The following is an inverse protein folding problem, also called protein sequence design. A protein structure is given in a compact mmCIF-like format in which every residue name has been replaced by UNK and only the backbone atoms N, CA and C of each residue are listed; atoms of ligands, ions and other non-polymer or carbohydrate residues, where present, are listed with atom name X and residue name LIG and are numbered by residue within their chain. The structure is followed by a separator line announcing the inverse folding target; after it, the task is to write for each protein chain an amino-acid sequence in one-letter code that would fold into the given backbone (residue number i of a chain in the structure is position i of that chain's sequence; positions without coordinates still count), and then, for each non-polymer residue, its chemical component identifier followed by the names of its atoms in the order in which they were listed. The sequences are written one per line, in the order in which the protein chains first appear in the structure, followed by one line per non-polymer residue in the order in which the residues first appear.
data_IF_939718150243
#
_entry.id   IF_939718150243
#
_cell.length_a   1.000
_cell.length_b   1.000
_cell.length_c   1.000
_cell.angle_alpha   90.00
_cell.angle_beta   90.00
_cell.angle_gamma   90.00
#
_symmetry.space_group_name_H-M   'P 1'
#
loop_
_entity.id
_entity.type
_entity.pdbx_description
1 polymer ?
#
# COMPACT_ATOMS: atom_id res chain seq x y z
N UNK A 1 4.31 -8.44 15.14
CA UNK A 1 4.29 -8.80 14.07
C UNK A 1 5.37 -7.80 12.65
N UNK A 2 6.48 -9.02 13.01
CA UNK A 2 7.17 -8.55 11.99
C UNK A 2 7.56 -8.34 10.57
N UNK A 3 6.80 -7.53 9.50
CA UNK A 3 6.77 -7.90 8.20
C UNK A 3 8.09 -8.39 7.57
N UNK A 4 8.20 -9.66 7.27
CA UNK A 4 9.21 -10.32 6.57
C UNK A 4 8.49 -10.10 5.26
N UNK A 5 9.56 -9.08 4.27
CA UNK A 5 8.86 -8.96 3.13
C UNK A 5 9.72 -10.28 2.43
N UNK A 6 8.52 -11.12 2.68
CA UNK A 6 8.99 -12.67 1.54
C UNK A 6 8.61 -12.34 0.43
N UNK A 7 9.69 -12.45 -0.53
CA UNK A 7 9.63 -12.38 -1.75
C UNK A 7 9.42 -13.72 -2.00
N UNK A 8 8.33 -13.76 -2.46
CA UNK A 8 8.06 -15.37 -3.04
C UNK A 8 8.28 -15.47 -4.74
N UNK A 9 9.39 -16.27 -4.94
CA UNK A 9 9.85 -16.70 -5.65
C UNK A 9 9.08 -17.72 -6.81
N UNK A 10 8.02 -18.01 -6.34
CA UNK A 10 6.96 -19.23 -7.15
C UNK A 10 6.09 -18.93 -7.74
N UNK A 11 5.90 -17.31 -7.76
CA UNK A 11 4.79 -16.69 -8.58
C UNK A 11 4.86 -16.29 -9.83
N UNK A 12 6.42 -16.70 -10.60
CA UNK A 12 6.54 -15.75 -12.16
C UNK A 12 7.58 -17.12 -12.61
N UNK A 13 7.66 -17.88 -13.91
CA UNK A 13 8.31 -18.50 -14.66
C UNK A 13 10.18 -17.49 -14.50
N UNK A 14 11.05 -18.21 -13.95
CA UNK A 14 12.08 -17.94 -14.55
C UNK A 14 12.74 -18.05 -15.65
N UNK A 15 12.38 -17.17 -16.32
CA UNK A 15 13.43 -16.92 -17.77
C UNK A 15 14.56 -15.82 -17.11
N UNK A 16 15.48 -16.63 -17.59
CA UNK A 16 16.85 -16.10 -16.80
C UNK A 16 17.70 -15.00 -17.33
N UNK A 17 17.61 -13.75 -16.76
CA UNK A 17 18.22 -12.73 -16.96
C UNK A 17 18.67 -11.53 -16.16
N UNK A 18 17.67 -11.45 -15.16
CA UNK A 18 17.98 -10.15 -14.12
C UNK A 18 17.83 -10.63 -12.31
N UNK A 19 18.40 -11.82 -12.44
CA UNK A 19 18.98 -12.00 -10.60
C UNK A 19 19.66 -10.44 -10.66
N UNK A 20 19.47 -9.38 -10.88
CA UNK A 20 20.00 -8.15 -9.75
C UNK A 20 19.37 -9.08 -8.52
N UNK A 21 20.36 -9.58 -7.79
CA UNK A 21 20.21 -9.62 -6.50
C UNK A 21 19.85 -8.25 -5.66
N UNK A 22 18.89 -7.41 -5.17
CA UNK A 22 18.58 -6.12 -5.46
C UNK A 22 19.24 -6.17 -3.66
N UNK A 23 20.25 -5.64 -3.33
CA UNK A 23 20.60 -5.44 -2.33
C UNK A 23 20.04 -3.87 -2.12
N UNK A 24 18.71 -3.87 -1.46
CA UNK A 24 17.51 -3.35 -0.47
C UNK A 24 18.60 -3.15 0.84
N UNK A 25 19.81 -2.34 0.49
CA UNK A 25 20.42 -2.00 1.74
C UNK A 25 19.52 -0.40 1.89
N UNK A 26 18.08 -0.95 2.43
CA UNK A 26 17.47 0.08 2.88
C UNK A 26 18.14 0.47 3.93
N UNK A 27 18.74 1.91 4.55
CA UNK A 27 19.59 2.05 4.93
C UNK A 27 19.43 2.72 6.05
N UNK A 28 17.93 3.27 5.59
CA UNK A 28 16.95 3.88 6.72
C UNK A 28 15.29 3.68 6.68
N UNK A 29 15.21 2.49 6.74
CA UNK A 29 14.09 1.70 7.05
C UNK A 29 13.00 2.31 8.47
N UNK A 30 12.84 3.33 8.84
CA UNK A 30 12.82 3.97 9.96
C UNK A 30 11.24 3.16 10.68
N UNK A 31 11.78 2.32 11.28
CA UNK A 31 10.58 1.40 11.70
C UNK A 31 9.23 2.17 12.73
N UNK A 32 9.77 2.90 13.79
CA UNK A 32 9.19 3.68 14.59
C UNK A 32 7.82 4.35 13.55
N UNK A 33 8.75 4.91 12.56
CA UNK A 33 7.97 6.00 11.47
C UNK A 33 6.96 5.44 11.19
N UNK A 34 7.64 4.29 10.34
CA UNK A 34 6.31 3.51 9.48
C UNK A 34 5.23 2.90 10.33
N UNK A 35 5.65 2.15 11.60
CA UNK A 35 4.26 1.89 12.35
C UNK A 35 3.49 2.81 13.05
N UNK A 36 3.76 4.32 13.23
CA UNK A 36 2.93 5.22 13.25
C UNK A 36 2.13 5.84 12.10
N UNK A 37 2.84 6.13 10.83
CA UNK A 37 2.07 6.00 9.70
C UNK A 37 0.91 5.13 9.56
N UNK A 38 1.09 3.82 9.77
CA UNK A 38 0.53 2.30 9.67
C UNK A 38 -1.07 2.68 10.42
N UNK A 39 -0.53 3.03 11.62
CA UNK A 39 -1.47 3.50 13.08
C UNK A 39 -2.76 4.48 12.06
N UNK A 40 -1.77 5.37 11.95
CA UNK A 40 -2.23 6.54 11.45
C UNK A 40 -3.29 6.59 10.18
N UNK A 41 -3.28 5.45 9.13
CA UNK A 41 -3.56 5.16 7.82
C UNK A 41 -4.86 4.29 8.45
N UNK A 42 -4.88 3.07 9.10
CA UNK A 42 -5.54 2.64 9.58
C UNK A 42 -6.67 2.93 10.69
N UNK A 43 -6.46 4.07 11.31
CA UNK A 43 -7.41 4.79 11.97
C UNK A 43 -8.34 5.50 11.05
N UNK A 44 -7.77 6.10 10.62
CA UNK A 44 -8.11 6.98 8.90
C UNK A 44 -9.05 5.82 7.93
N UNK A 45 -8.74 5.09 7.59
CA UNK A 45 -9.03 3.91 6.76
C UNK A 45 -10.36 3.37 7.11
N UNK A 46 -10.08 2.51 8.06
CA UNK A 46 -10.92 1.47 8.71
C UNK A 46 -12.55 1.80 8.57
N UNK A 47 -12.60 2.78 9.46
CA UNK A 47 -14.17 3.31 9.43
C UNK A 47 -14.56 3.96 8.23
N UNK A 48 -14.02 3.73 6.81
CA UNK A 48 -14.14 4.69 5.98
C UNK A 48 -14.18 3.51 4.66
N UNK A 49 -14.01 2.13 4.94
CA UNK A 49 -13.61 1.47 3.95
C UNK A 49 -15.07 0.74 3.44
N UNK A 50 -15.62 1.44 2.47
CA UNK A 50 -17.08 0.50 1.62
C UNK A 50 -16.71 -0.34 0.55
N UNK A 51 -16.79 -1.62 0.38
CA UNK A 51 -16.91 -2.29 -0.72
C UNK A 51 -17.86 -1.53 -1.88
N UNK A 52 -18.67 -1.09 -1.43
CA UNK A 52 -19.94 -0.45 -2.35
C UNK A 52 -19.33 0.49 -3.18
N UNK A 53 -18.20 1.35 -2.54
CA UNK A 53 -17.77 2.32 -3.32
C UNK A 53 -16.22 2.47 -3.28
N UNK A 54 -15.59 1.24 -3.59
CA UNK A 54 -14.23 0.99 -3.92
C UNK A 54 -13.29 2.44 -4.33
N UNK A 55 -14.36 2.92 -5.35
CA UNK A 55 -13.62 4.36 -6.19
C UNK A 55 -13.68 5.42 -5.05
N UNK A 56 -14.92 6.17 -4.55
CA UNK A 56 -14.53 6.93 -3.58
C UNK A 56 -14.16 6.96 -2.10
N UNK A 57 -14.99 5.75 -1.59
CA UNK A 57 -14.14 5.74 0.00
C UNK A 57 -13.51 5.68 0.54
N UNK A 58 -11.98 6.01 -0.26
CA UNK A 58 -10.65 6.17 0.80
C UNK A 58 -9.99 7.12 -0.56
N UNK A 59 -10.48 8.04 -0.93
CA UNK A 59 -10.17 9.00 -1.90
C UNK A 59 -10.16 10.60 -1.75
N UNK A 60 -9.93 10.67 -0.09
CA UNK A 60 -10.56 11.91 0.42
C UNK A 60 -10.08 13.14 -0.47
N UNK A 61 -10.86 14.21 -1.15
CA UNK A 61 -9.75 15.12 -1.76
C UNK A 61 -9.16 16.29 -1.36
N UNK A 62 -9.39 16.21 0.31
CA UNK A 62 -8.44 17.38 0.79
C UNK A 62 -7.39 16.55 1.33
N UNK A 63 -6.79 15.04 1.00
CA UNK A 63 -6.19 14.64 1.28
C UNK A 63 -4.84 13.80 -0.01
N UNK A 64 -5.62 14.52 -1.33
CA UNK A 64 -5.25 14.16 -2.37
C UNK A 64 -3.54 14.99 -3.01
N UNK A 65 -2.73 14.18 -3.04
CA UNK A 65 -0.86 14.40 -3.19
C UNK A 65 -1.08 15.06 -4.71
N UNK A 66 -1.78 15.06 -5.52
CA UNK A 66 -1.63 15.14 -6.84
C UNK A 66 -0.71 14.54 -7.68
N UNK A 67 0.06 14.83 -8.12
CA UNK A 67 1.60 13.91 -8.57
C UNK A 67 2.28 13.32 -6.98
N UNK A 68 2.34 11.77 -7.48
CA UNK A 68 3.49 11.45 -5.91
C UNK A 68 4.81 12.02 -6.33
N UNK A 69 4.98 12.01 -4.93
CA UNK A 69 6.94 12.81 -4.55
C UNK A 69 6.75 12.99 -3.08
N UNK A 70 8.44 12.73 -3.07
CA UNK A 70 8.19 12.32 -1.21
C UNK A 70 7.67 14.08 -0.72
N UNK A 71 8.06 14.85 -1.34
CA UNK A 71 6.98 16.45 -0.61
C UNK A 71 5.71 15.93 -0.42
N UNK A 72 5.11 15.56 -1.66
CA UNK A 72 3.32 15.60 -1.48
C UNK A 72 3.29 14.07 -0.77
N UNK A 73 3.74 13.22 -0.76
CA UNK A 73 3.82 12.46 0.30
C UNK A 73 3.83 13.15 1.90
N UNK A 74 4.90 13.31 2.17
CA UNK A 74 5.09 14.38 3.36
C UNK A 74 3.73 14.94 3.80
N UNK A 75 3.42 16.00 2.72
CA UNK A 75 2.03 16.93 2.85
C UNK A 75 0.83 15.74 3.21
N UNK A 76 0.84 14.61 2.22
CA UNK A 76 -0.21 13.63 2.59
C UNK A 76 -0.63 13.54 4.38
N UNK A 77 0.28 12.76 4.87
CA UNK A 77 0.61 12.28 5.89
C UNK A 77 0.25 13.62 6.98
N UNK A 78 1.10 14.74 7.07
CA UNK A 78 1.09 16.01 7.57
C UNK A 78 -0.82 16.43 7.66
N UNK A 79 -1.59 16.23 6.45
CA UNK A 79 -2.83 16.25 6.69
C UNK A 79 -3.57 15.72 7.24
N UNK A 80 -3.15 14.23 7.36
CA UNK A 80 -4.23 13.38 7.96
C UNK A 80 -3.91 12.97 9.66
N UNK A 81 -3.08 13.51 9.69
CA UNK A 81 -2.31 13.46 11.04
C UNK A 81 -2.82 14.89 11.66
N UNK A 82 -3.26 15.61 11.14
CA UNK A 82 -4.00 17.35 11.44
C UNK A 82 -5.26 16.32 11.81
N UNK A 83 -5.83 16.12 11.17
CA UNK A 83 -7.40 15.13 11.27
C UNK A 83 -7.35 14.28 12.41
N UNK A 84 -6.46 13.80 12.85
CA UNK A 84 -6.36 12.17 13.26
C UNK A 84 -6.34 13.29 14.62
N UNK A 85 -6.39 14.38 15.27
CA UNK A 85 -5.54 14.75 16.09
C UNK A 85 -6.92 15.09 17.57
N UNK A 86 -6.09 13.88 18.60
CA UNK A 86 -6.99 13.79 19.55
C UNK A 86 -7.94 12.43 19.23
N UNK A 87 -7.54 11.79 18.38
CA UNK A 87 -7.94 10.73 17.87
C UNK A 87 -7.37 8.79 18.31
N UNK A 88 -7.56 8.41 19.30
CA UNK A 88 -6.42 6.86 19.67
C UNK A 88 -6.29 6.33 18.39
N UNK A 89 -5.12 6.41 18.23
CA UNK A 89 -4.54 5.59 17.29
C UNK A 89 -4.58 3.86 17.78
N UNK A 90 -4.73 3.26 17.15
CA UNK A 90 -5.07 1.56 16.79
C UNK A 90 -3.47 0.83 17.40
N UNK A 91 -3.64 0.06 18.37
CA UNK A 91 -2.33 -1.55 18.25
C UNK A 91 -2.54 -1.68 16.86
N UNK A 92 -1.41 -2.21 16.61
CA UNK A 92 -1.02 -2.54 15.30
C UNK A 92 -1.17 -4.14 15.08
N UNK A 93 -0.88 -4.98 16.40
CA UNK A 93 -0.65 -6.63 16.46
C UNK A 93 -1.94 -7.03 16.08
N UNK A 94 -2.91 -7.21 15.91
CA UNK A 94 -4.21 -7.56 15.56
C UNK A 94 -4.61 -6.29 14.32
N UNK A 95 -4.12 -5.98 13.72
CA UNK A 95 -4.94 -4.75 12.22
C UNK A 95 -5.38 -5.63 11.46
N UNK A 96 -6.96 -5.99 11.17
CA UNK A 96 -7.00 -7.27 9.22
C UNK A 96 -6.27 -6.07 8.51
N UNK A 97 -6.05 -6.59 7.27
CA UNK A 97 -5.80 -5.85 5.70
C UNK A 97 -4.30 -6.82 5.84
N UNK A 98 -3.62 -5.90 4.48
CA UNK A 98 -2.52 -6.14 4.18
C UNK A 98 -1.83 -4.99 3.45
N UNK A 99 -0.42 -5.45 3.50
CA UNK A 99 0.44 -4.21 2.61
C UNK A 99 0.33 -4.18 1.35
N UNK A 100 0.38 -3.64 0.61
CA UNK A 100 0.66 -3.31 -0.67
C UNK A 100 1.78 -2.25 -1.18
N UNK A 101 2.54 -3.51 -1.98
CA UNK A 101 3.69 -1.95 -2.31
C UNK A 101 3.93 -1.91 -4.08
N UNK A 102 3.76 -0.16 -4.17
CA UNK A 102 3.06 0.41 -5.38
C UNK A 102 4.49 1.06 -5.98
N UNK A 103 4.74 0.90 -7.07
CA UNK A 103 5.95 1.58 -7.75
C UNK A 103 5.75 2.17 -8.45
N UNK A 104 5.30 3.69 -8.13
CA UNK A 104 4.90 4.93 -9.15
C UNK A 104 6.66 4.70 -10.39
N UNK A 105 5.94 3.76 -11.49
CA UNK A 105 6.70 3.26 -13.02
C UNK A 105 5.21 3.59 -13.85
N UNK A 106 5.02 4.97 -14.36
CA UNK A 106 5.91 5.06 -15.64
C UNK A 106 4.81 4.53 -17.10
N UNK A 107 4.27 3.00 -16.39
CA UNK A 107 3.05 2.27 -17.79
C UNK A 107 1.96 2.79 -18.10
N UNK A 108 1.37 3.01 -18.91
CA UNK A 108 0.66 3.25 -19.33
C UNK A 108 -0.50 2.02 -19.16
N UNK A 109 -2.04 2.32 -18.30
CA UNK A 109 -2.26 0.95 -17.82
C UNK A 109 -3.96 0.70 -18.76
N UNK A 110 -3.99 -0.94 -18.85
CA UNK A 110 -4.50 -1.27 -19.80
C UNK A 110 -6.09 -1.49 -19.11
N UNK A 111 -6.89 -0.43 -17.77
CA UNK A 111 -7.32 -0.93 -17.16
C UNK A 111 -8.07 -1.87 -17.17
N UNK A 112 -7.45 -3.06 -17.21
CA UNK A 112 -7.94 -4.52 -16.41
C UNK A 112 -7.76 -4.45 -15.12
N UNK A 113 -7.23 -4.35 -14.29
CA UNK A 113 -6.91 -3.88 -13.10
C UNK A 113 -7.70 -2.94 -12.29
N UNK A 114 -8.17 -1.86 -12.74
CA UNK A 114 -8.79 -1.01 -12.18
C UNK A 114 -10.33 -1.67 -12.52
N UNK A 115 -10.71 -2.25 -13.51
CA UNK A 115 -12.08 -3.50 -13.50
C UNK A 115 -12.21 -4.09 -12.84
N UNK A 116 -11.12 -5.10 -12.76
CA UNK A 116 -11.01 -6.07 -11.93
C UNK A 116 -10.93 -6.01 -9.90
N UNK A 117 -10.52 -4.53 -9.92
CA UNK A 117 -10.35 -3.85 -8.55
C UNK A 117 -12.10 -3.23 -8.38
N UNK A 118 -12.92 -3.16 -9.26
CA UNK A 118 -13.84 -2.31 -8.84
C UNK A 118 -13.58 -0.89 -8.46
N UNK A 119 -12.55 -0.50 -9.15
CA UNK A 119 -12.04 1.31 -9.12
C UNK A 119 -11.35 1.17 -7.85
N UNK A 120 -11.07 0.07 -6.83
CA UNK A 120 -9.94 0.49 -5.48
C UNK A 120 -8.79 0.80 -6.34
N UNK A 121 -8.10 -0.35 -7.22
CA UNK A 121 -6.93 0.28 -7.90
C UNK A 121 -7.31 1.31 -9.43
N UNK A 122 -8.21 2.72 -9.00
CA UNK A 122 -8.26 3.61 -10.58
C UNK A 122 -6.94 4.02 -11.09
N UNK A 123 -6.94 3.80 -12.38
CA UNK A 123 -5.68 4.12 -12.98
C UNK A 123 -4.20 3.57 -12.45
N UNK A 124 -4.64 2.74 -12.36
CA UNK A 124 -4.12 1.92 -11.07
C UNK A 124 -3.28 1.98 -10.13
N UNK A 125 -3.64 3.29 -9.86
CA UNK A 125 -3.15 3.53 -8.78
C UNK A 125 -4.22 3.51 -7.21
N UNK A 126 -3.54 2.95 -5.90
CA UNK A 126 -3.86 2.50 -4.37
C UNK A 126 -4.36 3.77 -4.38
N UNK A 127 -5.63 3.97 -3.61
CA UNK A 127 -6.53 4.75 -3.15
C UNK A 127 -5.43 5.83 -2.19
N UNK A 128 -5.29 7.30 -2.63
CA UNK A 128 -4.12 8.07 -1.95
C UNK A 128 -4.09 8.04 0.00
N UNK A 129 -5.46 7.89 0.57
CA UNK A 129 -5.52 8.06 1.87
C UNK A 129 -5.07 6.95 2.65
N UNK A 130 -5.08 5.64 1.81
CA UNK A 130 -3.90 4.48 2.30
C UNK A 130 -2.52 4.05 2.28
N UNK A 131 -1.94 5.54 1.68
CA UNK A 131 -0.38 6.09 2.06
C UNK A 131 0.23 5.52 3.24
N UNK A 132 0.93 4.48 3.63
CA UNK A 132 1.75 4.53 4.70
C UNK A 132 3.17 4.80 4.61
N UNK A 133 4.19 4.44 3.44
CA UNK A 133 5.37 4.95 3.78
C UNK A 133 5.85 5.13 1.83
N UNK A 134 7.21 5.93 2.16
CA UNK A 134 7.70 6.32 1.25
C UNK A 134 8.96 5.81 1.23
N UNK A 135 9.55 4.84 0.22
CA UNK A 135 10.51 3.98 -0.10
C UNK A 135 11.63 4.76 -0.83
N UNK A 136 12.42 5.74 -0.21
CA UNK A 136 13.26 7.11 -0.48
C UNK A 136 14.16 6.70 -1.94
N UNK A 137 14.69 5.15 -2.40
CA UNK A 137 15.52 4.72 -3.57
C UNK A 137 15.01 4.85 -4.80
N UNK A 138 13.11 3.91 -4.84
CA UNK A 138 12.78 3.57 -5.97
C UNK A 138 11.35 4.00 -6.36
N UNK A 139 11.02 5.50 -5.87
CA UNK A 139 10.03 5.79 -5.72
C UNK A 139 8.64 4.24 -5.03
N UNK A 140 8.68 3.77 -4.21
CA UNK A 140 7.89 2.76 -4.08
C UNK A 140 7.49 3.28 -2.90
N UNK A 141 6.00 3.27 -3.04
CA UNK A 141 4.91 3.94 -2.36
C UNK A 141 4.03 1.68 -1.22
N UNK A 142 4.54 2.31 0.03
CA UNK A 142 3.65 1.27 0.88
C UNK A 142 2.43 2.06 0.90
N UNK A 143 1.61 1.05 0.99
CA UNK A 143 0.45 1.42 0.86
C UNK A 143 -0.47 0.58 2.16
N UNK A 144 -1.62 0.39 2.62
CA UNK A 144 -2.65 -0.04 3.39
C UNK A 144 -3.88 -0.76 2.75
N UNK A 145 -4.00 -1.87 2.90
CA UNK A 145 -5.01 -2.49 2.08
C UNK A 145 -6.20 -2.62 3.23
N UNK A 146 -6.85 -2.51 3.38
CA UNK A 146 -8.19 -2.46 4.39
C UNK A 146 -8.05 -3.91 4.00
N UNK A 147 -9.00 -4.71 5.47
CA UNK A 147 -9.51 -6.04 5.02
C UNK A 147 -10.48 -6.31 4.01
N UNK A 148 -11.47 -5.42 3.69
CA UNK A 148 -12.77 -5.84 2.60
C UNK A 148 -12.58 -5.62 1.46
N UNK A 149 -11.10 -5.23 0.89
CA UNK A 149 -10.85 -5.29 -0.49
C UNK A 149 -8.86 -5.78 -0.85
N UNK A 150 -8.73 -6.50 0.42
CA UNK A 150 -8.16 -7.69 0.26
C UNK A 150 -8.12 -8.46 -0.77
N UNK A 151 -9.04 -9.27 -0.67
CA UNK A 151 -9.48 -10.46 -1.94
C UNK A 151 -9.11 -9.75 -3.30
N UNK A 152 -10.23 -8.31 -3.49
CA UNK A 152 -10.34 -7.90 -4.50
C UNK A 152 -8.84 -7.59 -5.18
N UNK A 153 -8.18 -6.55 -4.01
CA UNK A 153 -6.94 -6.20 -4.67
C UNK A 153 -6.31 -7.57 -4.82
N UNK A 154 -5.83 -8.96 -4.16
CA UNK A 154 -5.53 -10.01 -4.80
C UNK A 154 -5.60 -10.48 -5.81
N UNK A 155 -7.10 -9.98 -6.35
CA UNK A 155 -7.69 -11.00 -7.75
C UNK A 155 -7.57 -9.83 -8.60
N UNK A 156 -7.17 -8.28 -8.69
CA UNK A 156 -6.75 -7.58 -9.38
C UNK A 156 -5.07 -7.98 -9.67
N UNK A 157 -4.06 -8.29 -9.05
CA UNK A 157 -3.11 -8.61 -9.10
C UNK A 157 -2.77 -9.35 -9.71
N UNK A 158 -3.57 -10.96 -9.55
CA UNK A 158 -3.40 -11.96 -10.53
C UNK A 158 -3.99 -11.56 -12.36
N UNK A 159 -4.73 -10.65 -12.38
CA UNK A 159 -4.99 -9.88 -13.82
C UNK A 159 -4.23 -9.52 -14.44
N UNK A 160 -3.06 -8.92 -13.58
CA UNK A 160 -1.82 -8.36 -14.26
C UNK A 160 -0.69 -8.83 -14.39
N UNK A 161 0.00 -8.70 -15.57
CA UNK A 161 1.04 -9.53 -16.41
C UNK A 161 2.09 -8.53 -15.67
N UNK A 162 2.50 -7.68 -14.89
CA UNK A 162 3.31 -6.62 -14.48
C UNK A 162 3.88 -7.16 -13.11
N UNK A 163 5.20 -6.49 -13.23
CA UNK A 163 6.25 -6.28 -11.89
C UNK A 163 5.86 -4.97 -11.09
N UNK A 164 4.90 -4.34 -10.56
CA UNK A 164 4.61 -2.76 -10.17
C UNK A 164 3.28 -2.57 -8.69
N UNK A 165 3.24 -4.13 -8.61
CA UNK A 165 2.22 -4.58 -7.06
C UNK A 165 2.64 -5.46 -6.78
N UNK A 166 3.01 -5.60 -5.17
CA UNK A 166 2.88 -6.41 -4.59
C UNK A 166 2.01 -7.05 -3.41
N UNK A 167 1.14 -7.65 -3.09
CA UNK A 167 0.54 -7.98 -1.69
C UNK A 167 1.46 -8.72 -0.74
N UNK A 168 2.01 -7.87 0.33
CA UNK A 168 2.69 -7.96 1.39
C UNK A 168 1.88 -8.76 2.80
N UNK A 169 1.44 -10.08 2.68
CA UNK A 169 1.12 -10.92 4.08
C UNK A 169 1.95 -11.28 4.91
N UNK A 170 1.41 -10.69 6.14
CA UNK A 170 2.34 -11.29 7.21
C UNK A 170 1.56 -13.38 7.60
N UNK A 171 2.63 -14.04 6.94
CA UNK A 171 2.92 -15.45 7.16
C UNK A 171 2.62 -16.23 8.77
N UNK A 172 3.28 -15.00 9.90
CA UNK A 172 3.21 -15.34 11.15
C UNK A 172 1.96 -15.03 11.74
N UNK A 173 1.87 -15.82 12.61
CA UNK A 173 0.96 -15.18 13.69
C UNK A 173 0.96 -14.39 14.73
N UNK A 174 0.06 -13.45 14.97
CA UNK A 174 1.03 -12.32 15.71
C UNK A 174 1.38 -13.16 17.17
N UNK A 175 2.88 -12.67 17.09
CA UNK A 175 3.35 -12.92 18.50
C UNK A 175 3.16 -12.28 19.94
N UNK A 176 1.99 -13.19 20.24
CA UNK A 176 1.36 -13.16 21.85
C UNK A 176 2.31 -12.60 23.03
#
# INVERSE_FOLDING_TARGET
MLFNLVYDDRAFPTDHQTRQTWPLRVKYFDRRLFRRQLAEAVAWCAPRADPADAVGCLRTPALNPGMWSPENFTRLIRRRRRRLRGTPLPALEALPGALLLYIDGSNPLEGAVESESGGYLAGDQPPWDTAVYWLSYGHELLCWVPAPFVETVRSSLWAQSGEWLWLVESTEPPLL
#
